data_IF_911838819350
#
_entry.id   IF_911838819350
#
_cell.length_a   1.000
_cell.length_b   1.000
_cell.length_c   1.000
_cell.angle_alpha   90.00
_cell.angle_beta   90.00
_cell.angle_gamma   90.00
#
_symmetry.space_group_name_H-M   'P 1'
#
loop_
_entity.id
_entity.type
_entity.pdbx_description
1 polymer ?
#
# COMPACT_ATOMS: atom_id res chain seq x y z
N UNK A 1 -8.99 -17.84 -19.66
CA UNK A 1 -8.32 -18.57 -18.78
C UNK A 1 -8.67 -17.87 -17.64
N UNK A 2 -7.93 -17.12 -17.30
CA UNK A 2 -7.19 -15.70 -16.73
C UNK A 2 -7.71 -14.89 -16.36
N UNK A 3 -8.70 -14.24 -17.53
CA UNK A 3 -9.52 -13.38 -17.52
C UNK A 3 -11.18 -14.04 -17.19
N UNK A 4 -11.01 -14.93 -18.38
CA UNK A 4 -12.25 -16.09 -18.15
C UNK A 4 -12.78 -16.30 -16.86
N UNK A 5 -11.63 -16.42 -15.61
CA UNK A 5 -11.77 -16.88 -14.23
C UNK A 5 -12.09 -15.48 -13.61
N UNK A 6 -11.44 -14.58 -13.91
CA UNK A 6 -11.90 -13.11 -13.40
C UNK A 6 -12.84 -12.76 -13.66
N UNK A 7 -13.79 -12.93 -14.90
CA UNK A 7 -14.99 -12.52 -15.02
C UNK A 7 -15.99 -13.69 -14.16
N UNK A 8 -15.37 -15.02 -14.20
CA UNK A 8 -16.42 -15.67 -13.47
C UNK A 8 -15.85 -15.67 -11.81
N UNK A 9 -15.17 -14.98 -11.48
CA UNK A 9 -14.75 -14.76 -9.79
C UNK A 9 -16.24 -13.45 -9.76
N UNK A 10 -16.18 -12.21 -10.79
CA UNK A 10 -17.08 -11.17 -10.84
C UNK A 10 -18.30 -11.62 -10.82
N UNK A 11 -18.91 -12.28 -11.93
CA UNK A 11 -20.18 -12.89 -11.45
C UNK A 11 -20.75 -13.47 -10.21
N UNK A 12 -19.49 -14.64 -9.58
CA UNK A 12 -20.23 -15.11 -8.43
C UNK A 12 -20.20 -14.09 -6.90
N UNK A 13 -19.25 -12.88 -7.49
CA UNK A 13 -19.38 -11.91 -6.35
C UNK A 13 -20.72 -11.26 -6.52
N UNK A 14 -21.76 -11.20 -7.77
CA UNK A 14 -22.32 -10.35 -7.85
C UNK A 14 -24.24 -11.04 -7.71
N UNK A 15 -23.54 -12.53 -7.48
CA UNK A 15 -24.93 -13.22 -7.09
C UNK A 15 -24.81 -13.68 -5.79
N UNK A 16 -23.90 -13.50 -4.98
CA UNK A 16 -23.70 -13.20 -3.12
C UNK A 16 -24.09 -12.10 -2.51
N UNK A 17 -24.20 -10.95 -3.37
CA UNK A 17 -24.95 -9.72 -2.90
C UNK A 17 -26.22 -9.40 -3.18
N UNK A 18 -27.39 -10.48 -3.84
CA UNK A 18 -28.48 -10.02 -3.52
C UNK A 18 -29.02 -10.31 -2.08
N UNK A 19 -29.45 -9.84 -1.81
CA UNK A 19 -30.82 -10.13 -0.62
C UNK A 19 -31.67 -10.91 -0.17
N UNK A 20 -31.17 -12.67 0.83
CA UNK A 20 -32.04 -13.16 0.50
C UNK A 20 -33.56 -13.10 0.63
N UNK A 21 -34.17 -13.50 -0.33
CA UNK A 21 -35.26 -12.97 -0.63
C UNK A 21 -36.47 -13.39 0.81
N UNK A 22 -36.99 -12.48 0.52
CA UNK A 22 -38.41 -12.13 1.58
C UNK A 22 -39.02 -13.74 2.53
N UNK A 23 -38.53 -13.81 3.51
CA UNK A 23 -39.35 -15.04 4.46
C UNK A 23 -40.41 -13.62 5.01
N UNK A 24 -41.70 -13.69 4.68
CA UNK A 24 -42.91 -12.75 5.24
C UNK A 24 -42.77 -13.48 6.70
N UNK A 25 -42.76 -12.52 7.55
CA UNK A 25 -43.50 -12.80 9.16
C UNK A 25 -44.50 -11.67 9.06
N UNK A 26 -45.51 -11.57 10.12
CA UNK A 26 -46.89 -11.13 10.06
C UNK A 26 -46.48 -9.36 11.30
N UNK A 27 -47.19 -8.73 10.54
CA UNK A 27 -47.23 -7.54 11.19
C UNK A 27 -47.86 -7.52 12.31
N UNK A 28 -47.27 -6.84 13.23
CA UNK A 28 -47.89 -6.06 14.28
C UNK A 28 -47.42 -4.64 14.86
N UNK A 29 -47.46 -3.76 13.97
CA UNK A 29 -46.89 -2.71 14.72
C UNK A 29 -47.48 -1.11 14.26
N UNK A 30 -48.00 -0.34 14.96
CA UNK A 30 -48.55 0.72 15.39
C UNK A 30 -49.33 1.90 14.18
N UNK A 31 -50.59 1.99 14.03
CA UNK A 31 -51.30 2.30 13.54
C UNK A 31 -50.54 3.55 12.38
N UNK A 32 -51.02 3.76 10.90
CA UNK A 32 -50.65 4.44 10.06
C UNK A 32 -51.03 6.17 10.33
N UNK A 33 -52.05 6.54 11.17
CA UNK A 33 -52.30 7.72 12.25
C UNK A 33 -51.41 8.03 12.87
N UNK A 34 -50.46 7.81 13.49
CA UNK A 34 -49.53 7.66 14.44
C UNK A 34 -48.12 8.67 13.42
N UNK A 35 -48.36 7.98 12.46
CA UNK A 35 -47.07 8.63 11.03
C UNK A 35 -47.24 9.49 10.86
N UNK A 36 -48.16 10.04 10.53
CA UNK A 36 -49.29 10.96 9.89
C UNK A 36 -49.47 12.59 10.36
N UNK A 37 -49.47 12.47 11.99
CA UNK A 37 -48.85 13.52 13.00
C UNK A 37 -47.79 13.66 13.08
N UNK A 38 -46.79 12.78 13.26
CA UNK A 38 -45.70 13.46 12.77
C UNK A 38 -44.97 13.62 12.26
N UNK A 39 -45.61 13.68 10.76
CA UNK A 39 -44.85 14.14 9.43
C UNK A 39 -45.32 15.89 9.73
N UNK A 40 -46.79 16.09 9.84
CA UNK A 40 -47.09 17.45 10.41
C UNK A 40 -46.91 18.27 11.35
N UNK A 41 -46.35 17.88 12.21
CA UNK A 41 -45.56 18.78 13.38
C UNK A 41 -44.41 19.56 12.82
N UNK A 42 -43.56 19.10 12.13
CA UNK A 42 -41.99 19.39 10.96
C UNK A 42 -42.28 20.27 10.39
N UNK A 43 -43.22 20.66 9.86
CA UNK A 43 -43.75 21.09 8.31
C UNK A 43 -44.11 22.90 8.79
N UNK A 44 -44.49 23.48 10.07
CA UNK A 44 -44.53 24.85 10.55
C UNK A 44 -43.86 25.46 11.73
N UNK A 45 -42.62 25.37 11.27
CA UNK A 45 -41.76 25.97 12.16
C UNK A 45 -40.73 26.68 11.46
N UNK A 46 -40.21 28.03 11.55
CA UNK A 46 -39.65 28.94 10.82
C UNK A 46 -38.20 28.66 11.19
N UNK A 47 -36.92 28.61 10.39
CA UNK A 47 -35.69 28.01 10.65
C UNK A 47 -34.78 28.96 11.61
N UNK A 48 -35.22 30.08 12.09
CA UNK A 48 -35.15 31.35 12.73
C UNK A 48 -34.87 30.93 14.18
N UNK A 49 -35.79 29.98 14.35
CA UNK A 49 -35.74 29.49 16.22
C UNK A 49 -34.64 28.85 16.48
N UNK A 50 -34.00 27.86 15.98
CA UNK A 50 -33.29 26.51 15.97
C UNK A 50 -32.06 27.03 16.19
N UNK A 51 -32.14 28.17 16.09
CA UNK A 51 -30.01 28.59 15.79
C UNK A 51 -29.83 29.94 16.71
N UNK A 52 -31.39 30.16 17.73
CA UNK A 52 -31.08 31.12 19.06
C UNK A 52 -30.57 29.80 19.99
N UNK A 53 -31.51 28.84 20.10
CA UNK A 53 -31.60 27.75 21.05
C UNK A 53 -30.22 27.08 21.19
N UNK A 54 -29.22 27.08 19.97
CA UNK A 54 -27.60 26.00 20.13
C UNK A 54 -27.11 27.41 20.45
N UNK A 55 -27.05 28.42 20.28
CA UNK A 55 -26.03 29.22 21.19
C UNK A 55 -26.36 29.96 22.07
N UNK A 56 -27.31 29.89 22.59
CA UNK A 56 -27.63 29.98 24.21
C UNK A 56 -27.33 29.09 24.78
N UNK A 57 -27.27 27.50 24.57
CA UNK A 57 -26.51 26.55 25.41
C UNK A 57 -24.90 26.07 25.23
N UNK A 58 -24.54 26.61 24.00
CA UNK A 58 -22.78 27.15 24.07
C UNK A 58 -22.51 28.26 24.66
N UNK A 59 -22.92 29.16 25.10
CA UNK A 59 -22.92 30.14 25.93
C UNK A 59 -22.70 29.79 27.30
N UNK A 60 -23.67 29.68 27.70
CA UNK A 60 -24.28 28.94 28.97
C UNK A 60 -23.06 27.58 29.79
N UNK A 61 -22.58 26.99 28.67
CA UNK A 61 -21.14 25.80 28.64
C UNK A 61 -19.73 27.12 29.58
N UNK A 62 -19.69 28.05 28.52
CA UNK A 62 -18.44 28.56 28.87
C UNK A 62 -18.49 29.13 30.24
N UNK A 63 -19.62 29.62 30.71
CA UNK A 63 -19.47 30.52 31.79
C UNK A 63 -19.36 29.72 33.21
N UNK A 64 -19.24 28.52 33.58
CA UNK A 64 -18.88 27.53 34.66
C UNK A 64 -17.30 26.78 34.57
N UNK A 65 -16.69 27.56 33.92
CA UNK A 65 -15.08 26.93 34.02
C UNK A 65 -14.45 27.81 34.12
N UNK A 66 -14.40 28.91 34.89
CA UNK A 66 -13.38 29.60 35.32
C UNK A 66 -12.26 29.11 35.74
N UNK A 67 -11.12 29.03 34.61
CA UNK A 67 -9.75 28.78 34.64
C UNK A 67 -9.34 29.54 33.52
N UNK A 68 -8.62 30.70 33.93
CA UNK A 68 -7.91 31.72 32.44
C UNK A 68 -6.46 30.99 32.12
N UNK A 69 -6.63 30.25 30.62
CA UNK A 69 -5.81 30.03 29.61
C UNK A 69 -5.75 31.05 28.52
N UNK A 70 -5.40 31.83 28.44
CA UNK A 70 -4.72 32.68 27.35
C UNK A 70 -4.86 31.70 26.05
N UNK A 71 -5.80 31.88 25.40
CA UNK A 71 -6.39 31.45 23.81
C UNK A 71 -5.26 31.74 22.84
N UNK A 72 -4.56 30.90 22.27
CA UNK A 72 -3.20 31.34 21.52
C UNK A 72 -3.95 31.98 20.59
N UNK A 73 -3.47 33.63 20.05
CA UNK A 73 -4.06 33.78 18.51
C UNK A 73 -3.73 33.01 17.42
N UNK A 74 -5.16 33.28 16.33
CA UNK A 74 -4.70 32.00 15.14
C UNK A 74 -3.61 32.34 14.38
N UNK A 75 -2.66 31.80 14.17
CA UNK A 75 -1.55 31.89 13.57
C UNK A 75 -2.00 32.71 12.00
N UNK A 76 -1.64 33.30 11.54
CA UNK A 76 -1.01 34.79 10.55
C UNK A 76 -1.61 33.88 9.32
N UNK A 77 -2.10 33.80 8.76
CA UNK A 77 -3.32 33.34 7.30
C UNK A 77 -1.66 33.19 6.77
N UNK A 78 -1.44 31.57 6.40
CA UNK A 78 -0.40 31.07 5.60
C UNK A 78 -0.15 31.92 4.33
N UNK A 79 0.78 32.14 3.93
CA UNK A 79 0.99 33.29 2.58
C UNK A 79 1.11 32.10 1.61
N UNK A 80 0.56 32.90 0.24
CA UNK A 80 0.30 32.16 -0.86
C UNK A 80 1.33 31.13 -1.13
N UNK A 81 1.12 30.31 -1.45
CA UNK A 81 2.15 28.99 -1.83
C UNK A 81 3.44 29.63 -2.62
N UNK A 82 4.59 29.69 -2.49
CA UNK A 82 5.68 30.19 -3.12
C UNK A 82 5.68 29.08 -4.17
N UNK A 83 5.85 29.29 -5.70
CA UNK A 83 6.21 28.17 -7.12
C UNK A 83 6.94 27.39 -6.16
N UNK A 84 6.72 25.95 -6.45
CA UNK A 84 7.80 24.74 -5.99
C UNK A 84 8.97 24.90 -7.09
N UNK A 85 9.98 25.13 -6.76
CA UNK A 85 11.30 25.07 -6.75
C UNK A 85 11.65 23.62 -7.39
N UNK A 86 11.82 23.60 -8.52
CA UNK A 86 12.22 22.49 -9.19
C UNK A 86 13.72 22.36 -8.49
N UNK A 87 13.80 21.52 -8.05
CA UNK A 87 15.51 20.93 -8.17
C UNK A 87 16.56 21.32 -9.02
N UNK A 88 17.06 22.11 -9.34
CA UNK A 88 18.17 23.04 -10.36
C UNK A 88 19.12 21.10 -10.88
N UNK A 89 19.00 20.29 -9.89
CA UNK A 89 20.25 19.28 -10.23
C UNK A 89 18.89 17.83 -10.58
N UNK A 90 17.72 17.84 -10.52
CA UNK A 90 16.96 16.80 -10.72
C UNK A 90 16.98 16.16 -11.86
N UNK A 91 17.09 15.11 -12.20
CA UNK A 91 17.06 14.61 -13.29
C UNK A 91 16.59 13.05 -13.86
N UNK A 92 16.44 12.48 -14.95
CA UNK A 92 16.15 11.07 -15.18
C UNK A 92 17.03 10.62 -16.65
N UNK A 93 17.63 9.61 -16.12
CA UNK A 93 18.16 8.57 -16.83
C UNK A 93 17.90 7.39 -17.42
N UNK A 94 17.65 6.82 -18.75
CA UNK A 94 17.48 5.75 -19.43
C UNK A 94 18.34 4.85 -18.34
N UNK A 95 18.01 3.42 -18.40
CA UNK A 95 18.43 2.08 -18.17
C UNK A 95 19.08 1.49 -19.14
N UNK A 96 20.21 0.85 -18.66
CA UNK A 96 20.30 -0.24 -20.48
C UNK A 96 19.55 -1.40 -20.20
N UNK A 97 19.32 -1.74 -21.42
CA UNK A 97 18.41 -2.39 -21.94
C UNK A 97 18.62 -3.87 -21.10
N UNK A 98 17.48 -4.30 -19.78
CA UNK A 98 17.68 -5.75 -19.61
C UNK A 98 17.43 -6.92 -20.50
N UNK A 99 18.07 -8.07 -20.00
CA UNK A 99 18.56 -9.33 -20.59
C UNK A 99 17.26 -9.97 -20.45
N UNK A 100 16.07 -9.75 -19.63
CA UNK A 100 15.02 -10.27 -19.58
C UNK A 100 13.60 -9.51 -20.42
N UNK A 101 12.60 -10.50 -20.32
CA UNK A 101 11.48 -9.32 -21.04
C UNK A 101 10.81 -8.43 -19.76
N UNK A 102 10.46 -7.19 -20.07
CA UNK A 102 9.23 -6.03 -19.41
C UNK A 102 8.23 -7.17 -18.83
N UNK A 103 7.95 -7.10 -17.26
CA UNK A 103 7.20 -7.41 -16.80
C UNK A 103 6.09 -6.78 -15.30
N UNK A 104 5.64 -7.16 -14.37
CA UNK A 104 4.69 -6.44 -13.16
C UNK A 104 5.03 -7.50 -12.66
N UNK A 105 4.08 -7.27 -11.44
CA UNK A 105 4.22 -8.09 -10.38
C UNK A 105 5.66 -9.10 -9.98
N UNK A 106 6.56 -8.72 -10.28
CA UNK A 106 7.85 -9.95 -10.07
C UNK A 106 8.28 -9.25 -8.30
N UNK A 107 9.42 -10.46 -7.90
CA UNK A 107 9.82 -9.95 -6.62
C UNK A 107 11.45 -9.03 -7.48
N UNK A 108 11.48 -8.20 -5.89
CA UNK A 108 12.45 -7.18 -6.59
C UNK A 108 13.19 -6.59 -5.44
N UNK A 109 14.49 -6.55 -5.09
CA UNK A 109 15.68 -6.34 -3.94
C UNK A 109 16.21 -5.07 -4.28
N UNK A 110 16.28 -4.34 -3.18
CA UNK A 110 18.02 -3.50 -3.25
C UNK A 110 19.33 -4.22 -2.64
N UNK A 111 20.39 -4.49 -2.99
CA UNK A 111 21.63 -5.48 -1.89
C UNK A 111 22.40 -4.64 -1.57
N UNK A 112 22.35 -3.51 -1.10
CA UNK A 112 22.69 -2.50 -1.16
C UNK A 112 24.02 -1.66 -2.92
N UNK A 113 24.48 -2.87 -3.69
CA UNK A 113 24.81 -2.67 -5.08
C UNK A 113 23.91 -2.93 -5.83
N UNK A 114 22.87 -3.73 -5.90
CA UNK A 114 22.40 -4.21 -7.02
C UNK A 114 20.85 -4.34 -7.42
N UNK A 115 20.22 -3.88 -7.86
CA UNK A 115 18.61 -4.35 -8.14
C UNK A 115 18.67 -5.59 -8.74
N UNK A 116 17.83 -6.29 -7.77
CA UNK A 116 17.54 -8.00 -8.46
C UNK A 116 15.79 -7.66 -8.37
N UNK A 117 15.78 -8.85 -9.78
CA UNK A 117 14.80 -9.14 -10.44
C UNK A 117 14.32 -10.35 -10.53
N UNK A 118 12.86 -10.56 -10.60
CA UNK A 118 12.59 -12.28 -10.37
C UNK A 118 11.38 -12.81 -10.69
N UNK A 119 10.70 -13.72 -11.77
CA UNK A 119 9.61 -14.15 -12.08
C UNK A 119 8.92 -12.59 -12.40
N UNK A 120 7.41 -12.81 -12.28
CA UNK A 120 6.37 -11.72 -12.59
C UNK A 120 5.62 -12.12 -13.90
N UNK A 121 5.10 -11.36 -14.74
CA UNK A 121 4.64 -11.83 -15.97
C UNK A 121 4.51 -10.69 -16.65
N UNK A 122 4.28 -10.86 -18.26
CA UNK A 122 4.12 -9.70 -19.12
C UNK A 122 2.39 -9.92 -19.46
N UNK A 123 2.38 -8.39 -19.44
CA UNK A 123 0.51 -8.18 -20.06
C UNK A 123 -0.13 -9.35 -21.26
N UNK A 124 0.84 -10.29 -21.84
CA UNK A 124 0.06 -11.44 -22.45
C UNK A 124 -0.41 -12.43 -21.76
N UNK A 125 -0.61 -12.63 -20.47
CA UNK A 125 -0.26 -14.39 -19.76
C UNK A 125 0.57 -14.99 -19.48
N UNK A 126 2.00 -14.30 -20.02
CA UNK A 126 3.50 -15.65 -19.72
C UNK A 126 3.79 -15.16 -18.54
N UNK A 127 4.11 -15.93 -17.85
CA UNK A 127 4.72 -15.86 -16.22
C UNK A 127 6.20 -16.27 -16.65
N UNK A 128 6.75 -15.77 -15.62
CA UNK A 128 8.67 -16.37 -15.71
C UNK A 128 9.30 -16.89 -14.63
N UNK A 129 10.12 -17.35 -15.04
CA UNK A 129 10.68 -17.82 -13.69
C UNK A 129 12.53 -17.39 -13.63
N UNK A 130 12.55 -16.60 -14.92
CA UNK A 130 14.02 -16.01 -14.71
C UNK A 130 13.84 -14.36 -14.55
N UNK A 131 15.47 -14.45 -13.75
CA UNK A 131 15.61 -13.05 -13.60
C UNK A 131 17.00 -12.67 -13.87
N UNK A 132 17.15 -11.21 -13.69
CA UNK A 132 18.55 -10.58 -13.75
C UNK A 132 18.83 -9.44 -12.45
N UNK A 133 20.15 -9.18 -12.65
CA UNK A 133 20.68 -8.51 -11.25
C UNK A 133 21.20 -6.81 -12.63
N UNK A 134 20.91 -6.14 -11.92
CA UNK A 134 21.35 -4.85 -12.61
C UNK A 134 22.62 -3.94 -11.28
N UNK A 135 23.60 -3.86 -11.45
CA UNK A 135 24.66 -2.76 -11.07
C UNK A 135 24.68 -1.65 -11.64
N UNK A 136 24.16 -0.42 -11.10
CA UNK A 136 24.38 0.74 -11.39
C UNK A 136 25.68 1.65 -11.45
N UNK A 137 26.68 1.08 -10.83
CA UNK A 137 27.64 1.59 -10.68
C UNK A 137 28.63 1.32 -12.60
N UNK A 138 28.31 -0.06 -13.03
CA UNK A 138 28.80 -0.46 -14.02
C UNK A 138 27.99 0.16 -14.99
N UNK A 139 26.20 0.27 -14.85
CA UNK A 139 25.24 0.41 -16.21
C UNK A 139 25.12 -1.21 -16.41
N UNK A 140 25.32 -2.16 -15.84
CA UNK A 140 25.29 -3.37 -16.62
C UNK A 140 24.10 -4.15 -15.76
N UNK A 141 23.64 -5.62 -16.55
CA UNK A 141 22.94 -6.16 -16.57
C UNK A 141 23.04 -7.93 -16.47
N UNK A 142 23.48 -8.04 -15.55
CA UNK A 142 23.78 -9.88 -15.72
C UNK A 142 22.65 -10.76 -15.35
N UNK A 143 21.84 -11.83 -16.36
CA UNK A 143 21.07 -12.24 -15.38
C UNK A 143 21.41 -13.55 -14.27
N UNK A 144 20.50 -13.68 -13.97
CA UNK A 144 20.29 -14.88 -12.66
C UNK A 144 20.43 -16.38 -13.09
N UNK A 145 20.98 -16.98 -12.53
CA UNK A 145 21.40 -18.78 -12.56
C UNK A 145 19.67 -19.41 -12.65
N UNK A 146 19.30 -20.06 -13.26
CA UNK A 146 17.74 -21.06 -13.07
C UNK A 146 17.75 -21.25 -11.76
N UNK A 147 16.59 -20.69 -11.08
CA UNK A 147 15.70 -20.95 -10.19
C UNK A 147 15.37 -22.32 -10.14
N UNK A 148 15.36 -23.01 -8.97
CA UNK A 148 13.90 -24.19 -8.64
C UNK A 148 13.08 -24.05 -8.72
N UNK A 149 12.43 -22.34 -8.67
CA UNK A 149 10.90 -22.36 -8.58
C UNK A 149 10.36 -22.12 -9.73
N UNK A 150 9.00 -22.62 -10.07
CA UNK A 150 8.33 -22.47 -10.53
C UNK A 150 7.91 -20.52 -11.81
N UNK A 151 7.25 -20.66 -12.55
CA UNK A 151 7.39 -19.14 -12.80
C UNK A 151 6.24 -18.98 -12.14
N UNK A 152 6.13 -17.44 -11.43
CA UNK A 152 5.23 -17.13 -10.66
C UNK A 152 4.97 -15.86 -10.47
N UNK A 153 3.79 -14.93 -10.03
CA UNK A 153 3.55 -13.68 -10.10
C UNK A 153 3.13 -13.21 -8.42
N UNK A 154 3.53 -12.10 -7.66
CA UNK A 154 3.50 -11.37 -6.69
C UNK A 154 3.87 -12.71 -5.79
N UNK A 155 5.26 -12.74 -5.73
CA UNK A 155 5.39 -13.75 -4.08
C UNK A 155 6.08 -13.12 -3.43
N UNK A 156 5.82 -13.07 -2.45
CA UNK A 156 6.89 -12.36 -0.88
C UNK A 156 8.41 -12.23 -1.25
N UNK A 157 9.10 -11.32 -0.93
CA UNK A 157 10.52 -11.18 -1.09
C UNK A 157 11.20 -10.40 0.19
N UNK A 158 12.17 -10.24 0.36
CA UNK A 158 12.82 -10.16 1.14
C UNK A 158 14.35 -9.90 0.90
N UNK A 159 15.40 -9.04 1.21
CA UNK A 159 16.93 -9.13 1.17
C UNK A 159 17.25 -9.46 2.66
N UNK A 160 18.02 -10.22 2.82
CA UNK A 160 18.65 -10.71 4.27
C UNK A 160 20.25 -9.94 4.45
N UNK A 161 20.63 -8.93 3.67
CA UNK A 161 21.84 -8.45 3.84
C UNK A 161 23.20 -9.31 2.99
N UNK A 162 22.41 -10.91 2.62
CA UNK A 162 23.32 -11.95 1.90
C UNK A 162 22.36 -12.72 0.76
N UNK A 163 21.35 -13.12 0.99
CA UNK A 163 20.45 -13.50 0.13
C UNK A 163 18.91 -12.96 0.18
N UNK A 164 18.32 -12.76 -1.27
CA UNK A 164 17.25 -12.77 -1.58
C UNK A 164 16.06 -13.51 -1.49
N UNK A 165 15.65 -14.02 -0.42
CA UNK A 165 14.59 -15.06 0.05
C UNK A 165 13.09 -14.46 -0.51
N UNK A 166 12.44 -15.41 -1.77
CA UNK A 166 11.09 -15.43 -2.60
C UNK A 166 10.71 -16.93 -2.30
N UNK A 167 9.01 -16.43 -1.62
CA UNK A 167 8.12 -17.25 -1.44
C UNK A 167 6.69 -17.14 -1.83
N UNK A 168 6.00 -18.38 -1.89
CA UNK A 168 5.10 -17.94 -1.93
C UNK A 168 4.73 -17.56 -3.34
N UNK A 169 3.34 -16.26 -3.61
CA UNK A 169 3.32 -16.62 -5.23
C UNK A 169 2.09 -17.24 -5.67
N UNK A 170 1.86 -16.40 -6.91
CA UNK A 170 0.33 -17.56 -7.71
C UNK A 170 1.39 -17.73 -9.33
N UNK A 171 0.40 -18.60 -10.17
CA UNK A 171 0.83 -19.37 -11.31
C UNK A 171 -0.61 -19.57 -11.35
N UNK A 172 -0.43 -20.98 -12.19
CA UNK A 172 -1.64 -21.63 -12.41
C UNK A 172 -2.62 -22.35 -11.43
N UNK A 173 -1.58 -22.08 -10.21
CA UNK A 173 -2.51 -22.42 -8.67
C UNK A 173 -1.26 -21.75 -8.00
N UNK A 174 -1.69 -21.70 -6.74
CA UNK A 174 -0.85 -20.73 -5.11
C UNK A 174 0.34 -21.78 -4.87
N UNK A 175 1.37 -20.77 -4.49
CA UNK A 175 1.97 -21.50 -4.26
C UNK A 175 3.12 -21.51 -2.71
N UNK A 176 3.38 -22.97 -2.06
CA UNK A 176 4.27 -22.94 -0.80
C UNK A 176 5.71 -22.41 -0.30
N UNK A 177 6.57 -23.24 -1.69
CA UNK A 177 7.64 -23.34 -1.93
C UNK A 177 8.54 -21.70 -2.03
N UNK A 178 9.58 -22.15 -1.37
CA UNK A 178 10.39 -20.92 -1.30
C UNK A 178 11.84 -21.13 -2.53
N UNK A 179 12.96 -20.11 -2.22
CA UNK A 179 14.27 -20.50 -2.64
C UNK A 179 14.63 -19.12 -1.83
N UNK A 180 15.95 -19.09 -1.95
CA UNK A 180 17.02 -18.06 -1.21
C UNK A 180 18.28 -18.31 -2.52
N UNK A 181 18.01 -16.86 -3.17
CA UNK A 181 19.20 -16.67 -4.16
C UNK A 181 20.10 -15.80 -3.44
N UNK A 182 21.32 -16.46 -3.81
CA UNK A 182 22.68 -15.69 -3.21
C UNK A 182 23.71 -14.99 -4.86
N UNK A 183 23.18 -13.74 -4.59
CA UNK A 183 24.15 -12.93 -5.68
C UNK A 183 25.57 -12.80 -6.16
N UNK A 184 25.96 -13.56 -4.64
CA UNK A 184 27.61 -13.92 -4.62
C UNK A 184 28.10 -14.80 -5.51
N UNK A 185 27.61 -16.19 -5.38
CA UNK A 185 27.56 -17.41 -5.77
C UNK A 185 26.94 -17.39 -7.12
N UNK A 186 25.64 -16.62 -7.76
CA UNK A 186 25.05 -16.75 -8.60
C UNK A 186 24.06 -17.88 -8.21
N UNK A 187 23.67 -18.49 -7.47
CA UNK A 187 23.26 -19.82 -6.87
C UNK A 187 21.66 -19.85 -6.47
N UNK A 188 20.99 -20.39 -6.39
CA UNK A 188 19.94 -20.51 -5.43
C UNK A 188 19.75 -21.93 -4.80
N UNK A 189 19.30 -21.81 -3.53
CA UNK A 189 18.80 -23.29 -2.86
C UNK A 189 17.38 -22.88 -2.57
N UNK A 190 16.73 -23.95 -2.64
CA UNK A 190 15.19 -24.65 -2.02
C UNK A 190 15.53 -24.32 -0.29
N UNK A 191 14.08 -23.91 0.06
CA UNK A 191 13.73 -23.19 1.37
C UNK A 191 12.67 -23.99 1.70
N UNK A 192 12.52 -24.47 3.35
CA UNK A 192 11.35 -25.00 3.94
C UNK A 192 9.62 -24.33 3.25
N UNK A 193 9.28 -25.21 2.84
CA UNK A 193 7.94 -24.61 1.94
C UNK A 193 6.62 -24.21 3.36
N UNK A 194 6.48 -23.03 2.88
CA UNK A 194 5.03 -22.76 4.17
C UNK A 194 4.11 -24.04 4.23
N UNK A 195 3.96 -24.03 5.47
CA UNK A 195 3.08 -25.13 6.36
C UNK A 195 2.01 -24.97 6.22
N UNK A 196 1.38 -26.25 6.00
CA UNK A 196 0.01 -26.51 5.32
C UNK A 196 -0.98 -26.01 6.80
N UNK A 197 -0.16 -26.31 8.34
CA UNK A 197 -0.61 -25.56 9.45
C UNK A 197 -1.38 -23.90 9.42
N UNK A 198 -0.58 -23.36 8.50
CA UNK A 198 -0.52 -22.01 8.33
C UNK A 198 -1.41 -21.92 7.00
N UNK A 199 -1.90 -23.19 6.30
CA UNK A 199 -3.05 -22.68 5.18
C UNK A 199 -1.95 -23.18 3.73
N UNK A 200 -0.61 -23.36 4.07
CA UNK A 200 0.08 -23.97 2.75
C UNK A 200 0.63 -22.89 1.53
N UNK A 201 0.02 -22.03 1.88
CA UNK A 201 0.44 -20.87 0.70
C UNK A 201 0.74 -19.66 1.30
N UNK A 202 0.95 -18.35 0.85
CA UNK A 202 1.18 -17.03 0.96
C UNK A 202 0.79 -16.45 -0.29
N UNK A 203 -0.70 -15.89 -0.76
CA UNK A 203 -0.82 -14.78 -1.97
C UNK A 203 -1.73 -13.85 -2.02
N UNK A 204 -1.12 -13.86 -3.39
CA UNK A 204 -2.34 -12.77 -3.40
C UNK A 204 -1.74 -11.00 -3.64
N UNK A 205 -2.29 -9.95 -3.99
CA UNK A 205 -2.10 -8.97 -3.76
C UNK A 205 -2.64 -8.58 -2.39
N UNK A 206 -1.52 -7.25 -1.71
CA UNK A 206 -1.37 -7.28 -0.52
C UNK A 206 -0.50 -8.46 0.68
N UNK A 207 -0.27 -9.00 0.01
CA UNK A 207 1.29 -10.06 0.46
C UNK A 207 2.72 -9.21 0.38
N UNK A 208 2.37 -9.33 1.99
CA UNK A 208 4.01 -8.64 2.28
C UNK A 208 4.85 -9.23 3.01
N UNK A 209 6.31 -8.72 2.84
CA UNK A 209 7.13 -9.18 3.93
C UNK A 209 8.63 -8.58 4.28
N UNK A 210 8.31 -8.35 5.81
CA UNK A 210 9.70 -7.43 6.22
C UNK A 210 10.90 -8.58 6.17
N UNK A 211 12.27 -7.86 6.75
CA UNK A 211 13.49 -8.52 7.19
C UNK A 211 13.63 -7.66 8.82
N UNK A 212 13.58 -8.52 9.67
CA UNK A 212 13.89 -8.38 10.65
C UNK A 212 15.41 -7.91 11.27
N UNK A 213 16.57 -8.42 10.37
CA UNK A 213 17.58 -8.59 10.63
C UNK A 213 18.26 -10.11 11.17
N UNK A 214 16.93 -11.33 11.32
CA UNK A 214 17.21 -12.27 11.78
C UNK A 214 16.23 -13.58 11.22
N UNK A 215 14.80 -12.67 10.96
CA UNK A 215 14.22 -13.59 10.78
C UNK A 215 12.98 -12.87 9.45
N UNK A 216 12.74 -13.46 8.29
CA UNK A 216 11.87 -12.64 7.74
C UNK A 216 10.03 -12.74 8.35
N UNK A 217 9.56 -11.64 8.62
CA UNK A 217 7.54 -11.69 9.07
C UNK A 217 7.26 -11.80 7.59
N UNK A 218 6.45 -12.52 7.12
CA UNK A 218 5.50 -12.31 6.56
C UNK A 218 3.77 -11.81 6.84
N UNK A 219 3.57 -11.26 5.92
CA UNK A 219 2.08 -10.83 6.33
C UNK A 219 1.12 -10.74 4.68
N UNK A 220 0.35 -11.53 5.18
CA UNK A 220 -0.99 -11.67 3.45
C UNK A 220 -2.02 -12.59 4.15
N UNK A 221 -2.77 -13.39 3.07
CA UNK A 221 -3.76 -14.22 3.18
C UNK A 221 -2.97 -15.91 3.29
N UNK A 222 -3.43 -16.61 3.73
CA UNK A 222 -2.70 -17.44 4.55
C UNK A 222 -3.39 -18.72 4.23
N UNK A 223 -3.68 -19.57 3.13
CA UNK A 223 -5.25 -20.52 3.19
C UNK A 223 -5.08 -21.06 1.57
N UNK A 224 -5.84 -21.99 1.50
CA UNK A 224 -5.81 -23.07 0.14
C UNK A 224 -7.39 -22.08 -0.48
N UNK A 225 -6.63 -21.11 -1.14
CA UNK A 225 -7.92 -20.69 -2.11
C UNK A 225 -7.13 -20.29 -3.27
N UNK A 226 -8.03 -20.19 -4.56
CA UNK A 226 -7.73 -20.13 -5.96
C UNK A 226 -7.91 -18.46 -6.17
N UNK A 227 -7.01 -17.95 -6.66
CA UNK A 227 -7.11 -16.54 -6.89
C UNK A 227 -6.81 -15.64 -6.14
N UNK A 228 -6.87 -14.17 -6.06
CA UNK A 228 -6.13 -13.15 -5.65
C UNK A 228 -6.88 -12.79 -4.16
N UNK A 229 -8.09 -13.30 -3.60
CA UNK A 229 -8.30 -13.31 -2.66
C UNK A 229 -8.76 -14.65 -1.79
N UNK A 230 -8.33 -15.47 -2.30
CA UNK A 230 -8.44 -16.99 -2.16
C UNK A 230 -8.47 -17.21 -0.25
N UNK A 231 -9.75 -18.19 -0.12
CA UNK A 231 -10.51 -18.09 1.23
C UNK A 231 -9.57 -18.70 2.27
N UNK A 232 -8.56 -17.68 2.64
CA UNK A 232 -7.21 -17.78 4.09
C UNK A 232 -7.98 -16.83 4.89
N UNK A 233 -6.91 -17.17 5.82
CA UNK A 233 -6.72 -15.99 7.35
C UNK A 233 -5.84 -14.71 6.71
N UNK A 234 -6.05 -13.98 7.25
CA UNK A 234 -5.13 -12.38 7.34
C UNK A 234 -4.34 -13.07 8.60
N UNK A 235 -3.16 -12.98 8.27
CA UNK A 235 -1.90 -13.57 9.46
C UNK A 235 -0.63 -12.95 9.23
N UNK A 236 0.28 -12.86 10.00
CA UNK A 236 1.48 -12.64 9.90
C UNK A 236 2.34 -14.37 10.35
N UNK A 237 3.26 -14.19 9.56
CA UNK A 237 3.94 -15.40 10.00
C UNK A 237 5.56 -15.37 10.17
N UNK A 238 6.46 -16.37 10.76
CA UNK A 238 7.65 -16.07 10.23
C UNK A 238 8.55 -17.14 9.87
N UNK A 239 9.42 -16.58 9.34
CA UNK A 239 10.32 -17.85 8.82
C UNK A 239 11.95 -17.51 9.19
N UNK A 240 12.70 -18.35 9.81
CA UNK A 240 13.90 -18.25 10.40
C UNK A 240 14.94 -19.44 8.99
N UNK A 241 15.92 -18.35 8.58
CA UNK A 241 16.63 -18.91 7.32
C UNK A 241 17.36 -19.68 8.31
N UNK A 242 18.03 -19.21 9.38
CA UNK A 242 19.08 -20.03 10.16
C UNK A 242 19.13 -21.56 10.80
N UNK A 243 17.56 -22.11 10.85
CA UNK A 243 16.93 -22.74 11.35
C UNK A 243 16.04 -23.67 10.17
N UNK A 244 15.74 -22.83 8.84
CA UNK A 244 15.07 -23.15 7.32
C UNK A 244 13.72 -23.54 8.17
N UNK A 245 12.96 -22.90 8.93
CA UNK A 245 12.02 -23.57 9.64
C UNK A 245 10.94 -21.70 9.49
N UNK A 246 9.35 -21.99 9.57
CA UNK A 246 8.43 -21.43 9.39
C UNK A 246 8.04 -21.64 11.22
N UNK A 247 7.43 -20.41 11.66
CA UNK A 247 6.89 -20.39 12.87
C UNK A 247 5.36 -19.88 12.56
N UNK A 248 4.22 -20.62 13.13
CA UNK A 248 3.17 -20.31 13.03
C UNK A 248 2.59 -19.01 13.58
N UNK A 249 2.28 -18.57 12.68
CA UNK A 249 1.89 -16.68 12.98
C UNK A 249 0.19 -16.81 13.87
N UNK A 250 0.40 -15.30 13.94
CA UNK A 250 -1.12 -15.37 14.51
C UNK A 250 -1.84 -14.73 13.39
N UNK A 251 -3.32 -14.43 14.05
CA UNK A 251 -4.19 -14.30 12.14
C UNK A 251 -4.58 -12.55 13.28
N UNK A 252 -4.61 -12.06 12.03
CA UNK A 252 -4.81 -10.48 12.28
C UNK A 252 -6.30 -10.53 12.99
N UNK A 253 -6.29 -8.62 13.17
CA UNK A 253 -7.68 -8.19 13.70
C UNK A 253 -8.18 -8.18 12.18
N UNK A 254 -9.80 -8.43 13.03
CA UNK A 254 -10.37 -7.98 11.11
C UNK A 254 -10.75 -6.93 10.44
N UNK A 255 -10.38 -5.89 11.31
CA UNK A 255 -10.40 -4.69 10.69
C UNK A 255 -8.95 -4.42 10.15
N UNK A 256 -7.87 -5.36 10.48
CA UNK A 256 -6.35 -5.47 9.61
C UNK A 256 -7.08 -5.15 7.86
N UNK A 257 -5.56 -3.75 7.05
CA UNK A 257 -5.71 -4.05 5.60
C UNK A 257 -5.83 -5.49 5.33
N UNK A 258 -6.27 -5.31 4.26
CA UNK A 258 -6.37 -6.30 3.03
C UNK A 258 -4.88 -5.94 2.02
N UNK A 259 -4.86 -4.89 2.32
CA UNK A 259 -4.22 -4.26 1.33
C UNK A 259 -3.42 -2.81 1.99
N UNK A 260 -1.78 -3.01 1.61
CA UNK A 260 -1.19 -1.92 1.80
C UNK A 260 -0.12 -2.34 2.05
N UNK A 261 0.92 -1.71 3.02
CA UNK A 261 2.57 -1.33 3.10
C UNK A 261 2.82 -2.25 4.23
N UNK A 262 3.77 -2.75 4.60
CA UNK A 262 4.44 -3.38 5.82
C UNK A 262 5.92 -2.82 5.92
N UNK A 263 6.16 -2.48 7.62
CA UNK A 263 7.54 -2.00 7.41
C UNK A 263 7.96 -2.31 8.55
N UNK A 264 9.32 -2.84 8.90
CA UNK A 264 9.84 -2.49 9.83
C UNK A 264 10.18 -1.27 11.11
N UNK A 265 10.03 -1.03 12.40
CA UNK A 265 10.17 -0.30 13.38
C UNK A 265 11.50 -0.76 14.12
N UNK A 266 12.21 -1.92 13.68
CA UNK A 266 13.43 -2.72 14.91
C UNK A 266 12.69 -3.19 15.58
N UNK A 267 11.34 -3.49 16.26
CA UNK A 267 10.81 -4.48 17.17
C UNK A 267 9.52 -5.02 16.81
N UNK A 268 8.65 -4.39 15.67
CA UNK A 268 7.43 -4.36 15.29
C UNK A 268 7.39 -4.29 13.61
N UNK A 269 6.44 -5.25 13.01
CA UNK A 269 5.87 -4.80 11.84
C UNK A 269 4.93 -4.06 11.58
N UNK A 270 4.80 -2.74 11.21
CA UNK A 270 3.58 -1.98 11.23
C UNK A 270 3.21 -2.16 9.95
N UNK A 271 1.97 -2.97 9.50
CA UNK A 271 0.87 -2.58 8.29
C UNK A 271 0.20 -1.38 8.43
N UNK A 272 0.24 -0.79 6.90
CA UNK A 272 -0.49 0.77 6.95
C UNK A 272 -1.00 0.14 5.88
N UNK A 273 -2.54 0.78 5.40
CA UNK A 273 -3.33 0.49 4.00
C UNK A 273 -4.73 0.89 4.28
N UNK A 274 -5.21 0.27 3.43
CA UNK A 274 -6.96 0.00 3.37
C UNK A 274 -6.99 -1.19 2.94
N UNK A 275 -8.46 -1.34 3.89
CA UNK A 275 -9.29 -2.50 3.86
C UNK A 275 -10.25 -2.37 2.91
N UNK A 276 -9.84 -3.33 1.64
CA UNK A 276 -11.16 -3.23 0.34
C UNK A 276 -12.12 -4.14 0.95
N UNK A 277 -13.54 -3.28 0.73
CA UNK A 277 -14.72 -3.99 0.04
C UNK A 277 -15.04 -4.26 -1.30
N UNK A 278 -15.03 -5.20 -1.46
CA UNK A 278 -14.78 -5.94 -3.13
C UNK A 278 -15.03 -4.46 -4.30
N UNK A 279 -13.78 -5.02 -5.04
CA UNK A 279 -13.49 -4.13 -6.41
C UNK A 279 -13.01 -3.11 -6.49
N UNK A 280 -12.20 -2.61 -5.98
CA UNK A 280 -11.15 -1.74 -6.76
C UNK A 280 -10.66 -2.27 -8.82
N UNK A 281 -11.25 -1.68 -8.76
CA UNK A 281 -10.20 -1.30 -10.40
C UNK A 281 -10.03 -0.36 -11.06
N UNK A 282 -8.63 0.03 -11.47
CA UNK A 282 -8.67 1.66 -12.22
C UNK A 282 -9.51 1.52 -12.97
N UNK A 283 -10.33 3.00 -12.93
CA UNK A 283 -11.38 3.12 -13.97
C UNK A 283 -13.11 2.99 -13.55
N UNK A 284 -13.34 2.25 -12.93
CA UNK A 284 -14.71 1.51 -12.21
C UNK A 284 -15.28 2.31 -11.37
N UNK A 285 -16.22 2.39 -11.54
CA UNK A 285 -17.15 3.07 -10.45
C UNK A 285 -17.61 2.02 -9.84
N UNK A 286 -17.48 2.31 -7.98
CA UNK A 286 -17.96 1.56 -7.05
C UNK A 286 -17.15 1.02 -6.54
N UNK A 287 -15.64 1.36 -6.22
CA UNK A 287 -14.83 0.95 -5.18
C UNK A 287 -15.57 1.51 -4.01
N UNK A 288 -15.31 0.58 -2.88
CA UNK A 288 -15.19 0.90 -1.92
C UNK A 288 -14.06 1.47 -1.22
N UNK A 289 -13.86 2.50 -0.16
CA UNK A 289 -13.03 3.42 0.24
C UNK A 289 -13.03 2.61 1.51
N UNK A 290 -11.83 1.80 2.37
CA UNK A 290 -11.98 1.20 3.15
C UNK A 290 -11.55 2.40 4.25
N UNK A 291 -11.25 1.89 5.41
CA UNK A 291 -10.39 2.71 6.62
C UNK A 291 -9.11 2.51 6.42
N UNK A 292 -8.91 3.64 6.37
CA UNK A 292 -6.79 4.29 6.47
C UNK A 292 -6.57 4.01 8.14
N UNK A 293 -6.34 2.36 8.19
CA UNK A 293 -5.40 2.47 9.99
C UNK A 293 -4.63 1.30 9.69
N UNK A 294 -4.07 1.51 10.87
CA UNK A 294 -2.74 0.73 10.84
C UNK A 294 -2.45 -0.12 12.04
N UNK A 295 -1.66 -1.25 11.97
CA UNK A 295 -1.53 -2.40 12.62
C UNK A 295 -0.27 -2.89 13.10
N UNK A 296 0.15 -2.64 14.70
CA UNK A 296 1.95 -3.79 14.21
C UNK A 296 1.39 -5.06 14.85
N UNK A 297 2.23 -5.39 14.48
CA UNK A 297 2.50 -7.21 14.71
C UNK A 297 3.96 -6.86 15.62
N UNK A 298 4.06 -7.77 16.64
CA UNK A 298 5.34 -7.82 17.52
C UNK A 298 5.91 -9.83 17.02
N UNK A 299 6.55 -9.61 16.56
CA UNK A 299 7.26 -11.08 16.27
C UNK A 299 7.96 -11.95 17.33
N UNK A 300 7.80 -10.96 18.52
CA UNK A 300 9.00 -12.01 19.82
C UNK A 300 7.49 -12.20 20.41
N UNK A 301 6.40 -11.97 20.50
CA UNK A 301 5.20 -11.93 21.29
C UNK A 301 4.10 -12.78 20.44
N UNK A 302 3.92 -12.59 19.23
CA UNK A 302 2.60 -13.00 18.23
C UNK A 302 2.30 -12.04 18.35
N UNK A 303 1.97 -10.93 19.32
CA UNK A 303 0.49 -9.62 19.39
C UNK A 303 0.44 -8.87 18.60
N UNK A 304 -0.90 -8.83 18.18
CA UNK A 304 -1.01 -7.76 17.43
C UNK A 304 -1.50 -6.64 18.37
N UNK A 305 -1.12 -5.28 18.05
CA UNK A 305 -1.97 -3.72 18.33
C UNK A 305 -2.43 -2.85 17.25
N UNK A 306 -3.32 -1.72 17.74
CA UNK A 306 -3.89 -1.28 16.58
C UNK A 306 -3.10 0.24 16.59
N UNK A 307 -2.96 0.60 15.47
CA UNK A 307 -2.58 2.22 15.70
C UNK A 307 -3.30 3.11 16.49
N UNK A 308 -3.06 4.10 16.74
CA UNK A 308 -3.91 5.26 17.07
C UNK A 308 -4.73 6.19 15.72
N UNK A 309 -5.33 6.52 15.12
CA UNK A 309 -6.80 6.78 14.55
C UNK A 309 -5.97 8.36 13.57
N UNK A 310 -5.31 8.00 12.47
CA UNK A 310 -4.93 9.13 11.88
C UNK A 310 -5.67 10.54 12.07
N UNK A 311 -4.60 11.41 11.89
CA UNK A 311 -5.52 12.77 11.28
C UNK A 311 -5.68 13.26 9.92
N UNK A 312 -5.72 12.00 9.55
CA UNK A 312 -5.93 12.53 7.94
C UNK A 312 -7.52 12.46 7.66
N UNK A 313 -8.29 11.80 8.60
CA UNK A 313 -9.73 11.79 8.57
C UNK A 313 -10.22 10.72 7.55
N UNK A 314 -11.66 10.71 7.34
CA UNK A 314 -12.56 9.78 6.24
C UNK A 314 -12.90 10.47 5.33
N UNK A 315 -13.18 9.77 4.53
CA UNK A 315 -13.05 8.94 4.15
C UNK A 315 -11.64 8.21 3.72
N UNK A 316 -11.86 6.81 3.64
CA UNK A 316 -10.48 5.98 3.56
C UNK A 316 -10.39 6.03 2.16
N UNK A 317 -8.96 5.77 1.75
CA UNK A 317 -7.91 6.05 0.56
C UNK A 317 -7.43 5.43 -0.17
N UNK A 318 -7.50 4.91 -1.24
CA UNK A 318 -6.67 3.93 -2.00
C UNK A 318 -5.25 4.72 -2.64
N UNK A 319 -3.86 3.58 -2.59
CA UNK A 319 -2.81 4.78 -3.52
C UNK A 319 -2.43 5.59 -2.77
N UNK A 320 -2.39 5.25 -1.45
CA UNK A 320 -1.49 6.79 -0.38
C UNK A 320 0.25 6.52 -0.66
N UNK A 321 0.43 7.28 -0.26
CA UNK A 321 1.59 7.36 0.16
C UNK A 321 2.48 6.95 1.24
N UNK A 322 2.73 5.75 1.44
CA UNK A 322 3.34 5.27 2.66
C UNK A 322 5.11 4.92 2.40
N UNK A 323 5.73 5.53 3.64
CA UNK A 323 7.09 5.35 3.57
C UNK A 323 7.66 5.42 4.87
N UNK A 324 8.58 4.45 5.59
CA UNK A 324 9.51 4.28 6.65
C UNK A 324 10.94 5.16 6.71
N UNK A 325 10.88 6.32 7.12
CA UNK A 325 12.02 6.83 7.14
C UNK A 325 13.18 6.06 8.96
N UNK A 326 13.25 5.02 9.11
CA UNK A 326 13.71 4.79 10.14
C UNK A 326 12.82 4.96 11.69
N UNK A 327 12.36 6.12 11.59
CA UNK A 327 11.98 6.47 12.47
C UNK A 327 9.99 6.80 12.72
N UNK A 328 9.95 7.26 11.40
CA UNK A 328 8.74 7.68 11.16
C UNK A 328 7.94 6.85 10.17
N UNK A 329 6.78 6.23 10.43
CA UNK A 329 5.69 6.08 9.44
C UNK A 329 5.00 7.39 8.57
N UNK A 330 5.48 8.17 7.80
CA UNK A 330 4.93 9.12 6.78
C UNK A 330 3.81 8.17 5.71
N UNK A 331 2.56 8.75 5.68
CA UNK A 331 1.73 8.71 4.87
C UNK A 331 1.05 9.88 4.50
N UNK A 332 0.21 10.10 2.88
CA UNK A 332 -0.18 11.05 2.86
C UNK A 332 -1.14 10.82 1.33
N UNK A 333 -1.75 11.44 1.13
CA UNK A 333 -1.86 11.68 -0.93
C UNK A 333 -3.40 10.74 -0.46
N UNK A 334 -3.53 9.75 -1.72
CA UNK A 334 -4.10 9.01 -2.06
C UNK A 334 -5.58 9.73 -2.74
N UNK A 335 -6.25 8.49 -3.67
CA UNK A 335 -7.55 8.66 -4.43
C UNK A 335 -8.65 8.23 -3.00
N UNK A 336 -9.87 9.43 -3.01
CA UNK A 336 -10.93 9.05 -2.30
C UNK A 336 -12.01 9.66 -3.03
N UNK A 337 -13.28 8.73 -2.91
CA UNK A 337 -14.35 9.46 -3.37
C UNK A 337 -15.06 11.31 -3.78
N UNK A 338 -13.78 11.90 -3.21
CA UNK A 338 -13.79 13.21 -3.57
C UNK A 338 -12.92 13.71 -3.94
N UNK A 339 -11.86 12.60 -4.69
CA UNK A 339 -10.72 13.10 -5.57
C UNK A 339 -9.27 13.02 -4.84
N UNK A 340 -8.32 13.37 -5.44
CA UNK A 340 -6.88 12.89 -4.93
C UNK A 340 -6.53 14.10 -3.96
N UNK A 341 -6.09 13.56 -2.48
CA UNK A 341 -6.15 13.98 -1.44
C UNK A 341 -4.30 14.38 -1.07
N UNK A 342 -4.24 15.68 -0.46
CA UNK A 342 -2.65 16.58 -0.71
C UNK A 342 -2.14 16.67 0.55
N UNK A 343 -3.15 16.35 2.32
CA UNK A 343 -2.59 16.16 3.24
C UNK A 343 -1.91 14.77 3.36
N UNK A 344 -0.99 15.13 4.55
CA UNK A 344 -0.13 14.26 4.98
C UNK A 344 0.40 13.96 6.39
N UNK A 345 0.73 13.17 6.92
CA UNK A 345 0.88 12.98 8.39
C UNK A 345 2.28 12.12 8.79
N UNK A 346 2.42 11.90 9.81
CA UNK A 346 3.89 11.08 10.35
C UNK A 346 3.49 10.71 11.70
N UNK A 347 3.40 9.19 11.81
CA UNK A 347 3.29 8.34 12.92
C UNK A 347 4.41 8.04 13.37
N UNK A 348 4.74 8.48 14.90
CA UNK A 348 6.53 7.78 15.79
C UNK A 348 5.79 6.90 16.40
N UNK A 349 6.11 5.52 16.45
CA UNK A 349 5.69 4.48 17.30
C UNK A 349 6.52 4.59 18.55
N UNK A 350 7.44 5.09 18.64
CA UNK A 350 8.32 5.60 20.18
C UNK A 350 7.02 6.15 21.11
N UNK A 351 6.25 7.20 20.79
CA UNK A 351 5.21 8.07 21.36
C UNK A 351 4.00 7.60 21.75
N UNK A 352 4.19 6.40 20.05
CA UNK A 352 2.68 6.10 19.73
C UNK A 352 1.31 7.58 19.55
N UNK A 353 1.82 8.44 18.78
CA UNK A 353 0.88 9.44 17.97
C UNK A 353 1.48 9.53 16.85
N UNK A 354 0.64 11.07 16.53
CA UNK A 354 0.47 11.06 15.07
C UNK A 354 0.97 12.74 15.21
N UNK A 355 1.61 13.30 14.22
CA UNK A 355 2.21 14.87 13.74
C UNK A 355 1.46 14.76 12.18
N UNK A 356 0.29 15.87 12.23
CA UNK A 356 0.23 16.28 10.43
C UNK A 356 1.75 17.14 10.18
N UNK A 357 1.85 16.56 8.21
CA UNK A 357 2.33 17.54 7.96
C UNK A 357 2.06 18.50 6.94
N UNK A 358 2.75 19.22 6.35
CA UNK A 358 2.08 20.21 5.55
C UNK A 358 1.45 19.61 4.51
N UNK A 359 0.66 20.22 3.87
CA UNK A 359 -0.11 19.25 2.84
C UNK A 359 0.60 19.65 1.63
N UNK A 360 0.71 18.81 0.78
CA UNK A 360 1.32 19.09 -0.74
C UNK A 360 0.44 20.17 -1.89
N UNK A 361 1.25 20.33 -2.62
CA UNK A 361 0.73 21.48 -3.60
C UNK A 361 -0.56 21.15 -4.32
N UNK A 362 -0.68 19.74 -4.64
CA UNK A 362 -1.44 19.06 -5.84
C UNK A 362 -2.89 18.20 -4.60
N UNK A 363 -2.98 17.30 -5.14
CA UNK A 363 -3.18 16.07 -4.65
C UNK A 363 -2.79 15.02 -5.71
N UNK A 364 -2.50 14.15 -4.86
CA UNK A 364 -1.43 12.75 -5.40
C UNK A 364 -1.49 11.43 -5.08
N UNK A 365 -1.05 10.72 -5.50
CA UNK A 365 -1.00 9.21 -5.10
C UNK A 365 0.18 8.74 -4.66
N UNK A 366 0.60 7.79 -4.00
CA UNK A 366 1.81 6.95 -3.62
C UNK A 366 1.67 5.70 -4.65
N UNK A 367 2.91 4.94 -4.84
CA UNK A 367 3.09 4.13 -5.08
C UNK A 367 1.76 2.66 -5.17
N UNK A 368 1.06 2.48 -4.19
CA UNK A 368 0.27 2.06 -4.27
C UNK A 368 0.56 0.14 -4.12
N UNK A 369 1.35 -0.56 -4.45
CA UNK A 369 1.65 -1.55 -4.59
C UNK A 369 3.60 -2.02 -4.09
N UNK A 370 4.02 -0.95 -3.78
CA UNK A 370 5.21 -0.77 -2.56
C UNK A 370 5.28 0.45 -1.96
N UNK A 371 6.08 0.28 -0.66
CA UNK A 371 6.53 1.41 0.05
C UNK A 371 7.28 2.14 -1.12
N UNK A 372 6.86 3.58 -0.64
CA UNK A 372 7.36 4.61 -1.51
C UNK A 372 8.59 4.86 -0.78
N UNK A 373 9.52 5.57 -1.54
CA UNK A 373 11.36 5.86 -0.90
C UNK A 373 11.16 6.90 0.15
N UNK A 374 12.67 6.66 0.69
CA UNK A 374 12.97 7.47 2.22
C UNK A 374 14.24 7.42 1.64
N UNK A 375 14.82 8.82 1.13
CA UNK A 375 16.19 9.02 0.64
C UNK A 375 17.29 9.40 2.06
N UNK A 376 16.59 9.32 3.24
CA UNK A 376 17.51 10.31 4.06
C UNK A 376 17.27 11.24 4.54
N UNK A 377 16.58 11.44 3.59
CA UNK A 377 16.21 13.40 3.97
C UNK A 377 15.18 13.50 3.60
N UNK A 378 14.40 13.15 2.40
CA UNK A 378 12.89 13.03 2.17
C UNK A 378 12.22 12.13 1.78
N UNK A 379 10.93 11.89 1.86
CA UNK A 379 10.10 10.84 1.15
C UNK A 379 9.61 11.20 -0.25
N UNK A 380 9.58 10.27 -1.39
CA UNK A 380 9.35 10.54 -2.78
C UNK A 380 8.37 9.29 -2.99
N UNK A 381 7.56 10.10 -4.03
CA UNK A 381 6.79 9.25 -4.95
C UNK A 381 7.31 9.46 -6.13
N UNK A 382 6.99 8.45 -6.92
CA UNK A 382 7.28 8.77 -8.44
C UNK A 382 6.28 8.60 -9.30
N UNK A 383 5.80 6.87 -9.12
CA UNK A 383 4.74 6.78 -10.63
C UNK A 383 3.26 7.40 -10.46
N UNK A 384 2.37 7.84 -10.96
CA UNK A 384 1.27 8.59 -10.62
C UNK A 384 0.86 9.30 -9.43
N UNK A 385 1.94 9.94 -8.87
CA UNK A 385 2.27 10.74 -7.97
C UNK A 385 1.88 12.70 -7.85
N UNK A 386 2.03 12.94 -9.13
CA UNK A 386 1.09 13.64 -9.79
C UNK A 386 0.57 13.65 -11.16
N UNK A 387 -0.51 14.41 -11.56
CA UNK A 387 -0.86 14.74 -12.79
C UNK A 387 0.14 15.23 -13.78
N UNK A 388 0.48 13.73 -14.84
CA UNK A 388 2.07 14.19 -15.62
C UNK A 388 2.67 13.69 -15.58
N UNK A 389 2.87 12.56 -14.43
CA UNK A 389 4.03 11.78 -14.38
C UNK A 389 5.28 13.07 -14.08
N UNK A 390 4.93 13.55 -12.74
CA UNK A 390 6.21 13.60 -11.97
C UNK A 390 6.50 13.62 -11.10
N UNK A 391 7.56 13.21 -10.43
CA UNK A 391 8.22 12.76 -9.12
C UNK A 391 7.48 13.96 -7.77
N UNK A 392 7.27 13.56 -6.53
CA UNK A 392 6.97 14.47 -5.51
C UNK A 392 7.36 14.12 -4.25
N UNK A 393 8.42 14.90 -3.54
CA UNK A 393 9.49 14.88 -2.60
C UNK A 393 8.76 15.76 -1.57
N UNK A 394 8.64 15.22 -0.45
CA UNK A 394 8.84 16.28 1.08
C UNK A 394 10.28 16.23 1.75
N UNK A 395 10.73 16.99 2.28
CA UNK A 395 11.89 17.43 2.82
C UNK A 395 11.29 17.27 4.26
N UNK A 396 11.39 16.47 5.05
CA UNK A 396 11.31 16.33 6.67
C UNK A 396 12.32 16.90 7.47
N UNK A 397 13.21 17.66 6.95
CA UNK A 397 13.77 18.84 7.42
C UNK A 397 13.17 19.82 7.38
N UNK A 398 13.18 20.94 6.50
CA UNK A 398 12.46 21.85 6.24
C UNK A 398 10.67 21.69 6.14
N UNK A 399 10.58 20.73 6.25
CA UNK A 399 9.30 20.52 5.56
C UNK A 399 8.39 21.10 4.22
N UNK A 400 8.84 21.06 3.36
CA UNK A 400 8.63 21.45 2.15
C UNK A 400 8.26 20.72 1.12
N UNK A 401 7.29 20.70 -0.16
CA UNK A 401 7.29 20.19 -0.57
C UNK A 401 7.81 20.55 -1.93
N UNK A 402 8.60 19.17 -2.79
CA UNK A 402 8.99 19.86 -4.48
C UNK A 402 8.29 18.88 -5.18
N UNK A 403 8.22 19.61 -6.69
CA UNK A 403 8.00 18.28 -7.59
C UNK A 403 8.96 18.42 -8.69
N UNK A 404 9.22 16.91 -8.89
CA UNK A 404 10.56 17.42 -9.67
C UNK A 404 10.42 17.00 -11.32
N UNK A 405 11.50 17.08 -12.21
CA UNK A 405 10.79 17.12 -13.49
C UNK A 405 10.05 15.59 -14.41
N UNK A 406 9.60 16.24 -15.45
CA UNK A 406 8.46 14.88 -15.64
C UNK A 406 9.29 14.25 -16.14
N UNK A 407 8.84 12.52 -16.02
CA UNK A 407 8.89 11.44 -16.31
C UNK A 407 8.94 11.19 -17.74
N UNK A 408 10.80 10.43 -18.56
CA UNK A 408 10.73 10.44 -19.82
C UNK A 408 8.83 9.33 -20.38
N UNK A 409 8.37 8.92 -19.81
CA UNK A 409 7.85 8.10 -19.61
C UNK A 409 6.64 7.92 -19.11
N UNK A 410 5.25 7.64 -19.20
CA UNK A 410 4.02 7.51 -18.93
C UNK A 410 4.21 6.79 -16.84
N UNK A 411 3.09 7.38 -16.85
CA UNK A 411 3.28 6.64 -15.13
C UNK A 411 2.95 5.28 -15.16
N UNK A 412 3.35 3.97 -14.35
CA UNK A 412 2.96 2.86 -14.84
C UNK A 412 2.34 2.13 -13.19
N UNK A 413 2.42 1.62 -13.55
CA UNK A 413 1.46 0.09 -12.52
C UNK A 413 2.22 -0.83 -11.90
N UNK A 414 2.40 -0.99 -11.06
CA UNK A 414 3.36 -2.35 -10.50
C UNK A 414 4.63 -2.57 -11.29
N UNK A 415 5.13 -1.37 -11.26
CA UNK A 415 6.68 -0.98 -11.20
C UNK A 415 7.32 -0.89 -9.85
N UNK A 416 8.62 -1.57 -9.67
CA UNK A 416 9.39 -1.57 -8.90
C UNK A 416 10.23 -0.11 -8.17
N UNK A 417 10.45 0.42 -7.37
CA UNK A 417 10.99 1.67 -7.15
C UNK A 417 12.08 1.52 -6.30
N UNK A 418 13.12 1.33 -6.14
CA UNK A 418 14.35 0.76 -5.28
C UNK A 418 15.23 1.71 -5.02
N UNK A 419 15.75 2.51 -4.37
CA UNK A 419 16.51 3.40 -3.71
C UNK A 419 17.96 3.20 -3.55
N UNK A 420 18.86 3.52 -4.05
CA UNK A 420 20.26 3.27 -4.00
C UNK A 420 21.30 3.83 -3.09
N UNK A 421 20.76 4.80 -2.45
CA UNK A 421 21.95 5.95 -1.50
C UNK A 421 21.69 7.10 -2.58
N UNK A 422 21.71 7.07 -3.51
CA UNK A 422 21.59 8.42 -4.51
C UNK A 422 20.65 8.42 -5.54
N UNK A 423 20.45 7.56 -6.21
CA UNK A 423 19.11 7.71 -7.31
C UNK A 423 18.38 6.31 -6.80
N UNK A 424 16.83 7.01 -7.46
CA UNK A 424 15.53 6.00 -7.67
C UNK A 424 15.38 4.73 -8.58
N UNK A 425 15.67 3.60 -8.71
CA UNK A 425 15.54 2.85 -9.70
C UNK A 425 14.18 2.19 -10.16
N UNK A 426 13.82 2.47 -11.38
CA UNK A 426 12.41 2.51 -11.65
C UNK A 426 12.66 1.65 -12.81
N UNK A 427 11.97 0.10 -12.77
CA UNK A 427 12.29 -0.55 -13.71
C UNK A 427 10.48 -1.66 -14.14
N UNK A 428 10.26 -2.17 -14.86
CA UNK A 428 9.13 -3.04 -15.47
C UNK A 428 7.80 -1.75 -14.85
N UNK A 429 6.86 -2.23 -14.69
CA UNK A 429 5.71 -2.36 -14.74
C UNK A 429 4.54 -2.39 -15.92
N UNK A 430 3.72 -1.38 -16.24
CA UNK A 430 2.72 -1.67 -17.33
C UNK A 430 1.92 -0.30 -17.36
N UNK A 431 1.62 0.19 -18.51
CA UNK A 431 0.88 1.22 -19.10
C UNK A 431 -0.43 0.80 -19.07
N UNK A 432 -1.66 1.65 -18.96
CA UNK A 432 -2.92 1.36 -19.56
C UNK A 432 -3.17 0.96 -21.26
N UNK A 433 -3.31 -0.08 -21.59
CA UNK A 433 -3.96 0.27 -22.86
C UNK A 433 -5.20 -0.92 -23.17
N UNK A 434 -5.90 0.48 -23.47
CA UNK A 434 -7.28 -0.33 -24.13
C UNK A 434 -7.91 -0.39 -22.78
N UNK A 435 -8.84 -1.88 -22.91
CA UNK A 435 -9.87 -2.31 -21.75
C UNK A 435 -9.01 -3.64 -21.29
N UNK A 436 -7.43 -3.42 -21.40
CA UNK A 436 -6.48 -4.27 -20.72
C UNK A 436 -5.91 -3.74 -19.60
N UNK A 437 -5.59 -4.66 -18.65
CA UNK A 437 -5.17 -3.88 -17.30
C UNK A 437 -3.71 -3.15 -17.31
N UNK A 438 -2.96 -3.88 -18.57
CA UNK A 438 -1.21 -3.62 -18.53
C UNK A 438 -0.75 -3.96 -19.60
N UNK A 439 -0.34 -2.84 -20.72
CA UNK A 439 0.86 -3.37 -21.37
C UNK A 439 2.07 -3.46 -20.77
N UNK A 440 2.40 -4.26 -20.60
CA UNK A 440 4.22 -3.73 -19.80
C UNK A 440 5.07 -3.08 -20.80
N UNK A 441 6.12 -2.31 -19.99
CA UNK A 441 6.98 -1.01 -20.57
C UNK A 441 8.28 -1.59 -20.40
N UNK A 442 9.12 -1.41 -21.42
CA UNK A 442 10.68 -2.33 -21.98
C UNK A 442 11.72 -0.74 -21.05
N UNK A 443 11.61 0.19 -20.84
CA UNK A 443 12.42 0.93 -20.85
C UNK A 443 12.41 1.28 -18.95
N UNK A 444 13.89 0.86 -18.06
CA UNK A 444 13.89 1.14 -16.68
C UNK A 444 14.13 2.65 -16.67
N UNK A 445 14.21 3.34 -16.07
CA UNK A 445 15.11 4.63 -15.48
C UNK A 445 15.22 5.03 -14.22
N UNK A 446 16.76 5.87 -13.88
CA UNK A 446 16.27 6.65 -12.40
C UNK A 446 16.42 7.93 -12.82
N UNK A 447 16.24 7.68 -11.38
CA UNK A 447 15.78 9.41 -10.89
C UNK A 447 16.78 9.86 -9.84
N UNK A 448 17.32 10.57 -10.12
CA UNK A 448 18.27 11.33 -9.68
C UNK A 448 17.29 12.60 -9.07
N UNK A 449 16.82 13.06 -6.89
CA UNK A 449 16.39 14.22 -6.82
C UNK A 449 16.88 15.22 -6.74
#
# INVERSE_FOLDING_TARGET
MLEDDLRALFALEAEADQPPSQISVPAAGPSARMRQRLQRALTIGSPLLAAAAVIAVIAASFALLGGGERIPRPAKQARPATPLAVPGSASWTRLPRAPIAPRSEYAAVWTGKKMIVWGGYSGNTTQYADGAAYDPATRTWTKLAASPLTARILPVTVWTGKDMLVFGGAGNRSYSDGAAYDPAANTWRKLAPIPSSLGGNLTGTGSYAVWTGKVMVAWGFFGHGRGAHGGGSLAAATYNPATNSWTTGTVAPAQAPTFGDAFWTGKEMIVWGSSFGSGYVPGLQGATYGHNEGFAYNPATGKWSTLPASPLGQPGRNLMLAAWTGRYLVVGGGDSPTGLQKDAAAYDPATNSWMRLPDAPVGFEGNGTAPDIWSGASVITIENAVPGGRPLSLDLTTRDWSVGPKAPVPGRYEARELWTGSEVLVWGGGVPAGNSCCKTVKPGYSYTP
#
